data_IF_355317349552
#
_entry.id   IF_355317349552
#
_cell.length_a   1.000
_cell.length_b   1.000
_cell.length_c   1.000
_cell.angle_alpha   90.00
_cell.angle_beta   90.00
_cell.angle_gamma   90.00
#
_symmetry.space_group_name_H-M   'P 1'
#
loop_
_entity.id
_entity.type
_entity.pdbx_description
1 polymer ?
#
# COMPACT_ATOMS: atom_id res chain seq x y z
N UNK A 1 24.55 24.75 -7.93
CA UNK A 1 24.45 23.90 -6.90
C UNK A 1 23.16 23.26 -7.53
N UNK A 2 23.23 22.30 -7.52
CA UNK A 2 21.89 21.17 -7.50
C UNK A 2 20.88 20.99 -6.58
N UNK A 3 19.48 21.59 -6.32
CA UNK A 3 18.80 21.74 -5.16
C UNK A 3 18.31 20.05 -5.24
N UNK A 4 19.04 19.81 -4.00
CA UNK A 4 18.58 18.18 -3.83
C UNK A 4 16.83 18.47 -3.44
N UNK A 5 16.47 17.25 -4.22
CA UNK A 5 15.01 17.50 -4.42
C UNK A 5 14.64 16.50 -3.20
N UNK A 6 14.09 17.02 -2.03
CA UNK A 6 13.73 16.67 -1.03
C UNK A 6 12.86 15.75 -1.55
N UNK A 7 13.51 14.23 -1.11
CA UNK A 7 12.64 12.97 -1.45
C UNK A 7 11.24 12.88 -0.76
N UNK A 8 10.32 12.62 -1.74
CA UNK A 8 8.89 12.74 -0.98
C UNK A 8 8.72 11.60 -0.17
N UNK A 9 8.39 12.13 1.24
CA UNK A 9 8.29 11.12 2.31
C UNK A 9 6.75 10.31 1.87
N UNK A 10 6.21 10.02 0.92
CA UNK A 10 5.53 9.62 0.35
C UNK A 10 5.60 9.29 -1.03
N UNK A 11 5.02 8.27 -1.53
CA UNK A 11 5.02 7.60 -2.84
C UNK A 11 4.07 7.32 -3.82
N UNK A 12 3.50 7.67 -5.01
CA UNK A 12 2.08 7.11 -5.52
C UNK A 12 3.00 6.09 -6.89
N UNK A 13 2.56 4.88 -7.13
CA UNK A 13 2.77 4.61 -8.53
C UNK A 13 1.62 4.15 -8.89
N UNK A 14 1.80 4.90 -10.53
CA UNK A 14 0.75 5.09 -11.23
C UNK A 14 0.99 4.52 -12.82
N UNK A 15 0.23 3.73 -13.42
CA UNK A 15 -0.12 3.13 -14.45
C UNK A 15 -1.11 4.06 -15.71
N UNK A 16 -0.73 4.52 -16.36
CA UNK A 16 -1.98 5.25 -16.88
C UNK A 16 -3.27 5.71 -16.66
N UNK A 17 -2.59 6.46 -15.58
CA UNK A 17 -3.73 7.12 -14.93
C UNK A 17 -3.77 6.68 -13.43
N UNK A 18 -3.84 5.24 -13.50
CA UNK A 18 -4.23 4.31 -12.40
C UNK A 18 -3.54 4.02 -11.46
N UNK A 19 -3.95 4.57 -9.89
CA UNK A 19 -3.24 4.07 -9.01
C UNK A 19 -2.71 2.96 -8.74
N UNK A 20 -1.63 2.36 -8.51
CA UNK A 20 -1.23 1.27 -8.16
C UNK A 20 -0.95 0.75 -6.79
N UNK A 21 -0.31 1.54 -6.08
CA UNK A 21 0.45 1.43 -5.22
C UNK A 21 0.43 2.60 -4.32
N UNK A 22 0.57 2.97 -2.76
CA UNK A 22 1.16 4.17 -2.07
C UNK A 22 1.65 3.47 -1.17
N UNK A 23 3.56 4.03 -0.56
CA UNK A 23 4.20 3.86 0.28
C UNK A 23 4.34 5.20 1.31
N UNK A 24 3.86 4.71 2.19
CA UNK A 24 4.34 5.86 3.00
C UNK A 24 5.63 5.35 3.78
N UNK A 25 7.05 5.99 3.74
CA UNK A 25 7.93 5.69 4.82
C UNK A 25 7.81 6.25 5.69
N UNK A 26 8.40 5.40 6.86
CA UNK A 26 8.92 5.54 8.30
C UNK A 26 8.91 7.14 9.13
N UNK A 27 9.36 7.59 7.87
CA UNK A 27 9.75 8.61 8.44
C UNK A 27 8.90 9.91 7.79
N UNK A 28 7.21 9.68 7.25
CA UNK A 28 6.65 10.69 6.74
C UNK A 28 5.67 11.08 7.81
N UNK A 29 5.80 12.09 7.88
CA UNK A 29 5.05 13.21 8.63
C UNK A 29 4.42 14.47 7.51
N UNK A 30 2.82 14.93 8.64
CA UNK A 30 2.05 16.22 7.64
C UNK A 30 1.80 17.09 8.71
N UNK A 31 1.60 18.32 8.88
CA UNK A 31 1.24 19.24 9.32
C UNK A 31 -0.25 19.07 9.69
N UNK A 32 -1.11 18.15 8.98
CA UNK A 32 -2.16 18.01 9.21
C UNK A 32 -2.85 16.45 9.12
N UNK A 33 -3.63 16.41 9.28
CA UNK A 33 -4.67 14.52 8.83
C UNK A 33 -4.80 14.22 7.33
N UNK A 34 -3.97 13.77 6.61
CA UNK A 34 -4.09 13.33 5.13
C UNK A 34 -4.35 11.90 5.07
N UNK A 35 -5.58 11.40 4.06
CA UNK A 35 -6.33 10.58 3.57
C UNK A 35 -5.72 10.38 2.12
N UNK A 36 -4.89 8.90 1.71
CA UNK A 36 -4.22 8.12 0.67
C UNK A 36 -5.73 7.94 0.02
N UNK A 37 -6.07 7.38 -1.41
CA UNK A 37 -6.45 6.86 -2.19
C UNK A 37 -7.38 7.58 -2.79
N UNK A 38 -8.16 7.36 -3.71
CA UNK A 38 -8.95 7.90 -4.49
C UNK A 38 -10.53 7.64 -3.88
N UNK A 39 -11.53 8.22 -4.18
CA UNK A 39 -13.23 8.66 -4.03
C UNK A 39 -13.71 7.22 -3.93
N UNK A 40 -13.34 6.39 -4.90
CA UNK A 40 -14.14 5.67 -5.07
C UNK A 40 -13.73 3.69 -4.60
N UNK A 41 -12.19 4.14 -4.22
CA UNK A 41 -11.92 2.84 -3.31
C UNK A 41 -12.54 2.54 -2.39
N UNK A 42 -12.49 1.07 -2.27
CA UNK A 42 -13.17 0.53 -1.23
C UNK A 42 -12.69 0.74 0.05
N UNK A 43 -11.11 0.84 -0.02
CA UNK A 43 -10.29 0.55 1.42
C UNK A 43 -10.03 2.20 1.35
N UNK A 44 -9.40 3.04 2.56
CA UNK A 44 -8.65 4.01 2.91
C UNK A 44 -7.78 4.44 3.52
N UNK A 45 -6.36 5.07 3.03
CA UNK A 45 -5.10 5.00 4.16
C UNK A 45 -5.78 6.26 4.76
N UNK A 46 -5.73 6.54 5.98
CA UNK A 46 -5.76 7.82 6.58
C UNK A 46 -4.20 8.14 7.83
N UNK A 47 -3.70 8.99 7.74
CA UNK A 47 -2.49 9.76 8.63
C UNK A 47 -3.30 10.30 9.12
N UNK A 48 -3.47 10.06 10.43
CA UNK A 48 -4.09 10.97 11.80
C UNK A 48 -3.02 11.80 12.56
N UNK A 49 -3.32 13.14 12.60
CA UNK A 49 -2.30 13.85 13.10
C UNK A 49 -3.04 14.60 14.44
N UNK A 50 -2.56 14.99 15.44
CA UNK A 50 -3.22 15.86 16.39
C UNK A 50 -2.58 16.28 17.65
N UNK A 51 -2.46 17.44 17.76
CA UNK A 51 -1.60 18.23 18.83
C UNK A 51 -1.77 17.85 20.07
N UNK A 52 -1.02 17.79 21.19
CA UNK A 52 -1.73 17.56 22.73
C UNK A 52 -2.78 18.24 22.96
N UNK A 53 -3.66 17.36 23.86
CA UNK A 53 -5.02 17.26 24.39
C UNK A 53 -6.15 17.76 22.91
N UNK A 54 -5.42 16.99 21.89
CA UNK A 54 -6.70 17.14 20.42
C UNK A 54 -7.54 16.09 20.71
N UNK A 55 -8.80 16.05 20.63
CA UNK A 55 -10.04 15.02 20.87
C UNK A 55 -10.27 14.75 19.50
N UNK A 56 -10.52 13.25 19.55
CA UNK A 56 -11.26 12.76 18.26
C UNK A 56 -12.68 12.37 18.85
N UNK A 57 -14.11 13.12 19.01
CA UNK A 57 -15.53 12.92 18.93
C UNK A 57 -15.76 11.30 18.66
N UNK A 58 -16.31 10.75 20.04
CA UNK A 58 -16.73 9.42 19.59
C UNK A 58 -17.82 9.38 18.51
N UNK A 59 -17.56 8.52 17.63
CA UNK A 59 -18.65 8.42 16.72
C UNK A 59 -18.67 6.97 16.12
N UNK A 60 -20.15 6.29 15.59
CA UNK A 60 -20.30 5.08 14.85
C UNK A 60 -20.24 5.61 13.25
N UNK A 61 -20.00 4.65 12.91
CA UNK A 61 -20.28 4.64 11.07
C UNK A 61 -21.84 4.53 10.82
N UNK A 62 -22.28 5.26 9.97
CA UNK A 62 -23.57 5.15 9.14
C UNK A 62 -23.38 3.23 8.41
N UNK A 63 -24.89 2.73 8.37
CA UNK A 63 -24.80 1.63 7.39
C UNK A 63 -24.73 1.90 6.17
N UNK A 64 -24.26 1.89 5.63
CA UNK A 64 -24.47 2.03 4.26
C UNK A 64 -24.17 1.00 3.24
N UNK A 65 -24.34 0.73 1.96
CA UNK A 65 -24.04 -0.07 1.08
C UNK A 65 -23.45 -0.03 0.12
N UNK A 66 -22.36 -0.93 0.32
CA UNK A 66 -21.11 -1.05 -0.97
C UNK A 66 -20.92 -1.61 -1.67
N UNK A 67 -20.52 -1.15 -3.14
CA UNK A 67 -20.14 -2.24 -4.27
C UNK A 67 -18.55 -2.39 -4.50
N UNK A 68 -17.85 -3.24 -3.80
CA UNK A 68 -16.51 -4.14 -3.85
C UNK A 68 -16.48 -5.20 -5.11
N UNK A 69 -15.25 -4.39 -6.13
CA UNK A 69 -15.20 -4.83 -7.15
C UNK A 69 -13.49 -5.33 -7.26
N UNK A 70 -12.85 -4.95 -6.18
CA UNK A 70 -11.80 -4.93 -5.94
C UNK A 70 -11.17 -5.71 -4.56
N UNK A 71 -10.60 -6.61 -4.47
CA UNK A 71 -9.48 -6.49 -2.91
C UNK A 71 -8.45 -5.63 -2.79
N UNK A 72 -8.47 -4.92 -1.88
CA UNK A 72 -7.47 -3.98 -1.07
C UNK A 72 -7.07 -4.27 0.18
N UNK A 73 -5.58 -3.89 0.03
CA UNK A 73 -5.20 -4.31 0.91
C UNK A 73 -3.71 -3.48 1.50
N UNK A 74 -3.56 -3.12 2.83
CA UNK A 74 -2.34 -2.07 3.25
C UNK A 74 -1.13 -3.10 4.23
N UNK A 75 -0.13 -3.38 3.76
CA UNK A 75 1.16 -3.96 4.59
C UNK A 75 1.71 -2.76 5.22
N UNK A 76 1.85 -3.53 7.13
CA UNK A 76 2.87 -2.61 7.46
C UNK A 76 3.95 -3.61 7.85
N UNK A 77 5.60 -3.06 7.47
CA UNK A 77 6.63 -3.67 7.75
C UNK A 77 6.88 -3.57 9.06
N UNK A 78 6.24 -4.42 9.90
CA UNK A 78 7.30 -4.76 11.28
C UNK A 78 8.59 -5.20 11.59
N UNK A 79 9.27 -6.06 10.67
CA UNK A 79 10.38 -5.95 10.81
C UNK A 79 10.95 -6.42 9.41
N UNK A 80 12.19 -6.15 9.11
CA UNK A 80 13.01 -6.71 7.79
C UNK A 80 13.22 -5.71 6.55
N UNK A 81 13.44 -6.36 5.52
CA UNK A 81 13.89 -5.42 4.09
C UNK A 81 12.87 -6.45 3.08
N UNK A 82 11.93 -5.81 2.44
CA UNK A 82 11.18 -6.58 1.27
C UNK A 82 11.01 -5.79 0.35
N UNK A 83 11.75 -6.27 -0.92
CA UNK A 83 11.57 -5.67 -2.60
C UNK A 83 10.11 -6.05 -2.80
N UNK A 84 9.16 -5.02 -3.10
CA UNK A 84 8.29 -4.95 -3.77
C UNK A 84 7.85 -4.65 -4.98
N UNK A 85 7.37 -5.95 -5.83
CA UNK A 85 7.34 -5.80 -7.10
C UNK A 85 5.91 -5.46 -7.60
N UNK A 86 6.13 -4.41 -8.57
CA UNK A 86 4.45 -3.97 -8.91
C UNK A 86 4.35 -4.19 -10.31
N UNK A 87 2.85 -5.08 -10.91
CA UNK A 87 2.65 -5.04 -12.59
C UNK A 87 1.30 -4.44 -12.23
N UNK A 88 0.93 -4.01 -13.81
CA UNK A 88 -0.10 -3.87 -14.47
C UNK A 88 -1.15 -4.95 -14.03
N UNK A 89 -2.73 -4.48 -14.32
CA UNK A 89 -3.55 -5.51 -14.52
C UNK A 89 -3.09 -6.58 -15.70
N UNK A 90 -2.42 -6.43 -17.20
CA UNK A 90 -2.11 -7.45 -17.43
C UNK A 90 -0.72 -7.98 -17.32
N UNK A 91 -0.37 -8.41 -16.14
CA UNK A 91 0.30 -8.68 -15.00
C UNK A 91 1.84 -8.09 -15.75
N UNK A 92 1.81 -7.29 -16.38
CA UNK A 92 3.44 -6.46 -17.08
C UNK A 92 4.05 -6.59 -16.10
N UNK A 93 5.39 -6.34 -15.62
CA UNK A 93 5.95 -5.58 -14.19
C UNK A 93 6.05 -4.14 -15.06
N UNK A 94 6.12 -3.13 -13.68
CA UNK A 94 6.01 -1.84 -14.20
C UNK A 94 7.56 -1.55 -13.52
N UNK A 95 7.83 -1.82 -11.98
CA UNK A 95 8.52 -1.27 -11.21
C UNK A 95 8.82 -2.07 -9.93
N UNK A 96 9.68 -2.13 -9.36
CA UNK A 96 9.92 -2.62 -7.70
C UNK A 96 10.55 -0.80 -6.73
N UNK A 97 10.04 -1.59 -5.47
CA UNK A 97 10.69 -0.99 -4.17
C UNK A 97 11.25 -1.65 -3.08
N UNK A 98 12.30 -1.25 -2.61
CA UNK A 98 12.40 -1.72 -1.48
C UNK A 98 11.77 -0.87 0.05
N UNK A 99 11.38 -1.87 0.76
CA UNK A 99 10.14 -1.30 2.09
C UNK A 99 10.92 -2.39 3.45
N UNK A 100 10.77 -1.06 4.19
CA UNK A 100 11.78 -1.65 5.66
C UNK A 100 10.69 -1.13 6.54
N UNK A 101 11.16 -1.86 7.91
CA UNK A 101 10.73 -1.58 9.21
C UNK A 101 10.15 -0.01 9.15
N UNK A 102 8.88 -0.01 9.44
CA UNK A 102 7.78 0.86 10.04
C UNK A 102 7.25 1.71 8.73
N UNK A 103 7.88 1.48 7.35
CA UNK A 103 7.15 1.82 6.10
C UNK A 103 5.77 0.76 5.99
N UNK A 104 4.98 1.31 5.16
CA UNK A 104 3.24 1.44 5.55
C UNK A 104 3.16 0.99 3.35
N UNK A 105 2.56 -0.26 3.24
CA UNK A 105 2.79 -0.28 1.62
C UNK A 105 0.98 -0.10 1.18
N UNK A 106 -0.12 0.64 1.15
CA UNK A 106 -1.10 0.74 0.61
C UNK A 106 -1.22 0.21 -0.93
N UNK A 107 -1.81 -1.47 -1.09
CA UNK A 107 -1.44 -1.75 -3.03
C UNK A 107 -3.42 -1.60 -2.90
N UNK A 108 -3.34 -0.54 -4.23
CA UNK A 108 -4.60 0.35 -4.64
C UNK A 108 -5.18 -0.91 -5.50
N UNK A 109 -4.33 -1.15 -6.85
CA UNK A 109 -5.08 -2.07 -8.18
C UNK A 109 -3.69 -2.75 -8.41
N UNK A 110 -3.88 -3.47 -9.91
CA UNK A 110 -2.74 -4.05 -10.15
C UNK A 110 -2.51 -5.49 -9.92
N UNK A 111 -1.32 -5.64 -10.19
CA UNK A 111 -0.31 -6.91 -9.54
C UNK A 111 0.77 -6.45 -8.68
N UNK A 112 1.10 -7.23 -7.59
CA UNK A 112 2.17 -6.94 -6.73
C UNK A 112 3.00 -8.87 -6.48
N UNK A 113 3.49 -8.80 -6.94
CA UNK A 113 5.26 -9.36 -5.75
C UNK A 113 5.73 -9.21 -4.89
N UNK A 114 6.44 -9.88 -3.99
CA UNK A 114 7.36 -10.13 -3.11
C UNK A 114 8.50 -10.56 -2.84
N UNK A 115 10.05 -10.09 -2.69
CA UNK A 115 11.08 -10.91 -2.31
C UNK A 115 11.74 -10.28 -1.28
N UNK A 116 11.57 -11.35 -0.26
CA UNK A 116 12.39 -11.05 0.54
C UNK A 116 13.81 -10.85 0.97
N UNK A 117 14.34 -10.09 1.07
CA UNK A 117 15.54 -9.69 1.07
C UNK A 117 16.18 -9.73 2.50
N UNK A 118 15.79 -10.05 3.28
CA UNK A 118 16.00 -10.09 4.92
C UNK A 118 14.59 -10.85 5.38
N UNK A 119 14.95 -12.15 6.75
CA UNK A 119 13.96 -12.16 7.46
C UNK A 119 12.95 -11.16 7.46
N UNK A 120 11.86 -10.93 7.40
CA UNK A 120 10.98 -9.94 7.53
C UNK A 120 9.67 -10.70 7.88
N UNK A 121 8.62 -9.65 8.58
CA UNK A 121 7.32 -9.50 9.17
C UNK A 121 6.62 -8.68 9.16
N UNK A 122 5.43 -8.79 8.41
CA UNK A 122 4.32 -8.00 7.61
C UNK A 122 3.17 -8.20 8.41
N UNK A 123 2.39 -6.81 8.48
CA UNK A 123 0.85 -7.02 8.78
C UNK A 123 0.13 -6.62 8.16
N UNK A 124 -0.90 -7.66 7.71
CA UNK A 124 -1.69 -6.99 6.52
C UNK A 124 -3.25 -7.08 7.20
N UNK A 125 -3.70 -5.85 6.60
CA UNK A 125 -5.44 -5.42 6.87
C UNK A 125 -5.93 -4.95 5.32
N UNK A 126 -6.53 -6.26 4.88
CA UNK A 126 -7.21 -6.51 4.23
C UNK A 126 -8.53 -6.16 3.83
N UNK A 127 -9.30 -5.97 2.72
CA UNK A 127 -11.08 -5.53 2.61
C UNK A 127 -11.39 -6.48 2.47
N UNK A 128 -12.73 -6.63 3.04
CA UNK A 128 -13.28 -7.45 3.09
C UNK A 128 -14.79 -7.36 2.32
N UNK A 129 -15.69 -8.46 2.37
CA UNK A 129 -15.82 -9.64 2.74
C UNK A 129 -14.88 -10.51 2.63
N UNK A 130 -13.77 -11.08 3.11
CA UNK A 130 -13.03 -12.05 3.16
C UNK A 130 -13.66 -13.39 1.82
N UNK A 131 -13.14 -13.76 0.92
CA UNK A 131 -13.94 -14.48 0.09
C UNK A 131 -13.03 -15.84 0.01
N UNK A 132 -11.93 -16.12 0.83
CA UNK A 132 -11.01 -17.30 1.28
C UNK A 132 -9.65 -16.70 0.06
N UNK A 133 -8.95 -17.32 0.06
CA UNK A 133 -7.20 -17.28 -0.42
C UNK A 133 -7.30 -17.57 -1.73
N UNK A 134 -8.04 -18.67 -2.88
CA UNK A 134 -8.14 -19.31 -3.73
C UNK A 134 -9.28 -18.16 -4.57
N UNK A 135 -10.33 -17.69 -4.08
CA UNK A 135 -11.40 -17.09 -4.89
C UNK A 135 -10.59 -15.50 -4.89
N UNK A 136 -9.81 -15.17 -4.06
CA UNK A 136 -10.07 -13.26 -4.37
C UNK A 136 -8.39 -13.31 -5.01
N UNK A 137 -7.56 -13.94 -5.42
CA UNK A 137 -6.67 -13.68 -6.44
C UNK A 137 -5.93 -14.72 -7.44
N UNK A 138 -6.26 -14.19 -8.54
CA UNK A 138 -4.94 -15.04 -9.18
C UNK A 138 -3.88 -15.05 -9.39
N UNK A 139 -2.87 -15.83 -9.25
CA UNK A 139 -1.64 -16.03 -9.50
C UNK A 139 -1.00 -16.15 -10.51
N UNK A 140 0.58 -15.33 -10.72
CA UNK A 140 1.42 -15.66 -12.12
C UNK A 140 2.64 -15.42 -11.63
N UNK A 141 3.42 -15.51 -12.70
CA UNK A 141 5.01 -15.59 -12.47
C UNK A 141 5.63 -14.59 -12.42
N UNK A 142 6.24 -13.97 -11.47
CA UNK A 142 6.50 -12.12 -11.77
C UNK A 142 8.21 -12.31 -11.39
N UNK A 143 8.93 -11.36 -11.89
CA UNK A 143 10.47 -10.85 -11.77
C UNK A 143 10.68 -11.64 -10.34
N UNK A 144 10.42 -11.66 -9.40
CA UNK A 144 10.75 -12.07 -8.52
C UNK A 144 11.16 -13.70 -7.85
N UNK A 145 10.34 -14.39 -9.52
CA UNK A 145 10.48 -16.15 -9.23
C UNK A 145 11.36 -16.12 -10.49
N UNK A 146 11.83 -15.00 -10.87
CA UNK A 146 13.07 -15.03 -11.96
C UNK A 146 14.34 -15.23 -10.82
N UNK A 147 14.80 -16.32 -10.89
CA UNK A 147 16.23 -16.62 -10.06
C UNK A 147 17.69 -16.29 -10.69
N UNK A 148 17.72 -15.90 -11.87
CA UNK A 148 18.85 -15.53 -12.52
C UNK A 148 19.56 -16.65 -12.24
N UNK A 149 19.49 -17.64 -12.49
CA UNK A 149 20.17 -18.91 -12.39
C UNK A 149 19.52 -19.92 -13.31
#
# INVERSE_FOLDING_TARGET
>A
MKKIKKQKVYEEIKHKGKLIAIILRSDFSADKSVFFGQPEFSQQLGYIKYGKNGVIKAHCHKEAHRKIVLTQEVLFIKKGMVEVNFYSEKQNFLTYRIVKKGDIVFLCSGGHGFRMLKDSEMIEVKQGPYSGRDSDKILFEGVENDSGK
#
